data_IF_430660711902
#
_entry.id   IF_430660711902
#
_cell.length_a   1.000
_cell.length_b   1.000
_cell.length_c   1.000
_cell.angle_alpha   90.00
_cell.angle_beta   90.00
_cell.angle_gamma   90.00
#
_symmetry.space_group_name_H-M   'P 1'
#
loop_
_entity.id
_entity.type
_entity.pdbx_description
1 polymer ?
#
# COMPACT_ATOMS: atom_id res chain seq x y z
N UNK A 1 -6.52 33.10 -28.07
CA UNK A 1 -8.04 32.47 -26.92
C UNK A 1 -6.86 30.81 -26.20
N UNK A 2 -6.16 31.34 -25.28
CA UNK A 2 -5.28 29.68 -24.63
C UNK A 2 -6.76 29.25 -23.82
N UNK A 3 -7.03 28.14 -23.88
CA UNK A 3 -7.74 27.18 -23.35
C UNK A 3 -7.34 26.56 -22.23
N UNK A 4 -7.65 27.48 -20.95
CA UNK A 4 -6.86 26.46 -19.94
C UNK A 4 -7.61 25.42 -19.18
N UNK A 5 -6.22 24.61 -19.80
CA UNK A 5 -7.06 23.48 -19.00
C UNK A 5 -6.73 23.67 -17.40
N UNK A 6 -8.39 23.83 -17.49
CA UNK A 6 -8.56 23.35 -15.57
C UNK A 6 -8.32 21.53 -15.15
N UNK A 7 -7.07 21.97 -14.49
CA UNK A 7 -7.08 21.24 -13.35
C UNK A 7 -7.70 20.59 -12.74
N UNK A 8 -8.81 19.87 -13.12
CA UNK A 8 -9.76 19.12 -12.62
C UNK A 8 -9.10 18.56 -11.77
N UNK A 9 -9.47 18.83 -10.20
CA UNK A 9 -8.65 18.31 -9.31
C UNK A 9 -9.11 16.24 -9.15
N UNK A 10 -7.54 15.88 -9.72
CA UNK A 10 -7.81 14.61 -9.64
C UNK A 10 -8.44 13.69 -8.05
N UNK A 11 -9.62 13.01 -7.86
CA UNK A 11 -10.07 12.66 -6.55
C UNK A 11 -9.26 11.45 -6.62
N UNK A 12 -8.28 11.37 -5.66
CA UNK A 12 -7.73 10.09 -5.12
C UNK A 12 -8.66 9.39 -4.40
N UNK A 13 -9.22 8.76 -5.46
CA UNK A 13 -9.88 6.91 -4.87
C UNK A 13 -9.40 6.45 -3.81
N UNK A 14 -10.25 6.10 -3.07
CA UNK A 14 -9.84 5.60 -1.80
C UNK A 14 -9.80 3.55 -1.76
N UNK A 15 -10.19 3.28 -2.88
CA UNK A 15 -10.38 1.73 -3.24
C UNK A 15 -11.36 1.34 -2.91
N UNK A 16 -12.45 1.86 -2.53
CA UNK A 16 -13.91 1.24 -2.33
C UNK A 16 -14.44 1.37 -4.00
N UNK A 17 -15.14 0.20 -4.08
CA UNK A 17 -15.59 0.27 -5.80
C UNK A 17 -15.25 -0.16 -6.67
N UNK A 18 -15.65 0.57 -7.70
CA UNK A 18 -14.35 0.92 -8.90
C UNK A 18 -14.42 1.97 -9.45
N UNK A 19 -13.00 2.31 -9.55
CA UNK A 19 -12.54 4.04 -9.35
C UNK A 19 -13.39 4.61 -10.68
N UNK A 20 -13.73 5.81 -10.24
CA UNK A 20 -14.28 6.76 -11.51
C UNK A 20 -14.02 6.95 -12.48
N UNK A 21 -14.26 7.19 -13.52
CA UNK A 21 -13.78 7.70 -15.08
C UNK A 21 -12.95 8.81 -14.44
N UNK A 22 -11.46 9.74 -15.36
CA UNK A 22 -11.11 10.23 -14.77
C UNK A 22 -9.59 9.93 -13.71
N UNK A 23 -10.03 8.59 -13.05
CA UNK A 23 -9.16 8.38 -12.13
C UNK A 23 -7.91 7.50 -12.21
N UNK A 24 -6.64 7.97 -12.01
CA UNK A 24 -5.16 7.08 -12.08
C UNK A 24 -5.25 6.58 -10.44
N UNK A 25 -4.99 5.20 -11.29
CA UNK A 25 -5.64 3.98 -10.56
C UNK A 25 -3.95 3.12 -10.61
N UNK A 26 -3.98 2.11 -9.84
CA UNK A 26 -3.01 0.90 -10.45
C UNK A 26 -4.00 -0.36 -10.74
N UNK A 27 -3.61 -0.82 -12.13
CA UNK A 27 -4.33 -2.27 -12.75
C UNK A 27 -3.90 -3.32 -13.25
N UNK A 28 -4.38 -4.28 -12.30
CA UNK A 28 -3.67 -5.51 -13.08
C UNK A 28 -4.56 -6.66 -14.38
N UNK A 29 -3.78 -7.04 -15.14
CA UNK A 29 -4.32 -8.46 -15.87
C UNK A 29 -4.16 -9.30 -14.99
N UNK A 30 -4.89 -10.00 -14.52
CA UNK A 30 -5.12 -10.82 -14.02
C UNK A 30 -3.60 -11.92 -13.65
N UNK A 31 -3.44 -10.64 -12.62
CA UNK A 31 -2.21 -11.58 -11.70
C UNK A 31 -0.96 -11.03 -12.53
N UNK A 32 -1.01 -10.05 -13.38
CA UNK A 32 0.28 -9.83 -14.02
C UNK A 32 0.97 -8.33 -12.98
N UNK A 33 1.74 -8.20 -13.17
CA UNK A 33 2.48 -6.56 -12.43
C UNK A 33 1.55 -5.32 -12.53
N UNK A 34 0.76 -4.81 -11.62
CA UNK A 34 0.16 -3.96 -11.27
C UNK A 34 0.83 -2.84 -12.52
N UNK A 35 0.01 -1.94 -13.24
CA UNK A 35 0.52 -0.84 -13.83
C UNK A 35 -0.42 0.47 -14.00
N UNK A 36 0.42 1.75 -13.98
CA UNK A 36 -0.63 2.56 -13.67
C UNK A 36 -1.50 3.24 -15.12
N UNK A 37 -2.74 3.57 -14.66
CA UNK A 37 -3.49 4.13 -15.57
C UNK A 37 -4.36 4.77 -15.11
N UNK A 38 -5.09 5.85 -16.07
CA UNK A 38 -6.16 6.41 -15.88
C UNK A 38 -7.88 5.50 -16.59
N UNK A 39 -8.44 5.54 -15.70
CA UNK A 39 -9.64 5.35 -16.05
C UNK A 39 -10.27 6.11 -16.73
N UNK A 40 -10.46 5.71 -18.24
CA UNK A 40 -11.38 6.36 -19.29
C UNK A 40 -12.53 6.47 -19.26
N UNK A 41 -13.37 4.99 -19.21
CA UNK A 41 -14.93 4.92 -18.79
C UNK A 41 -15.03 3.20 -18.59
N UNK A 42 -16.48 2.94 -18.40
CA UNK A 42 -17.21 1.81 -18.46
C UNK A 42 -18.04 1.14 -19.30
N UNK A 43 -17.90 -0.20 -19.71
CA UNK A 43 -19.70 -0.49 -20.08
C UNK A 43 -19.63 -1.91 -20.32
N UNK A 44 -20.43 -1.88 -18.90
CA UNK A 44 -20.98 -3.18 -18.74
C UNK A 44 -19.60 -3.63 -18.24
N UNK A 45 -19.18 -4.70 -18.22
CA UNK A 45 -17.91 -5.76 -17.62
C UNK A 45 -16.77 -5.30 -18.28
N UNK A 46 -16.67 -4.29 -19.50
CA UNK A 46 -15.56 -3.59 -20.10
C UNK A 46 -14.88 -2.98 -19.26
N UNK A 47 -14.02 -2.13 -19.56
CA UNK A 47 -13.13 -0.66 -18.96
C UNK A 47 -12.03 -0.54 -20.24
N UNK A 48 -12.17 0.74 -20.33
CA UNK A 48 -11.28 1.73 -21.20
C UNK A 48 -10.46 1.93 -20.08
N UNK A 49 -9.23 1.77 -20.41
CA UNK A 49 -8.20 2.30 -19.50
C UNK A 49 -7.08 3.35 -20.45
N UNK A 50 -6.20 4.34 -19.92
CA UNK A 50 -4.94 4.88 -20.72
C UNK A 50 -4.05 4.29 -19.59
N UNK A 51 -2.48 4.16 -20.48
CA UNK A 51 -1.45 3.88 -19.30
C UNK A 51 -0.50 5.59 -19.22
N UNK A 52 -0.40 5.54 -17.87
CA UNK A 52 0.08 6.92 -17.58
C UNK A 52 1.48 7.18 -18.43
N UNK A 53 2.11 5.98 -18.31
CA UNK A 53 3.49 6.14 -18.70
C UNK A 53 3.94 6.49 -19.94
N UNK A 54 3.13 5.78 -20.87
CA UNK A 54 3.43 5.87 -22.58
C UNK A 54 1.83 6.50 -23.23
N UNK A 55 1.01 7.07 -22.30
CA UNK A 55 -0.56 6.69 -23.23
C UNK A 55 -1.14 6.19 -23.62
N UNK A 56 -0.42 5.29 -24.17
CA UNK A 56 -1.45 4.01 -24.71
C UNK A 56 -2.61 3.65 -23.81
N UNK A 57 -3.59 3.51 -24.98
CA UNK A 57 -4.78 3.31 -24.80
C UNK A 57 -5.36 1.26 -24.95
N UNK A 58 -6.03 1.31 -23.83
CA UNK A 58 -6.02 -0.20 -23.26
C UNK A 58 -8.06 -0.37 -23.28
N UNK A 59 -7.68 -1.66 -23.68
CA UNK A 59 -9.57 -2.06 -22.88
C UNK A 59 -9.37 -3.41 -23.00
N UNK A 60 -10.67 -3.63 -21.65
CA UNK A 60 -9.93 -4.81 -20.62
C UNK A 60 -11.75 -5.25 -20.42
N UNK A 61 -11.37 -6.64 -20.03
CA UNK A 61 -12.53 -7.10 -18.98
C UNK A 61 -11.64 -6.61 -17.38
N UNK A 62 -12.20 -6.20 -16.19
CA UNK A 62 -12.10 -5.56 -15.25
C UNK A 62 -12.86 -6.29 -13.94
N UNK A 63 -12.74 -6.65 -13.21
CA UNK A 63 -13.19 -6.70 -11.83
C UNK A 63 -12.86 -5.85 -10.97
N UNK A 64 -13.70 -5.84 -9.50
CA UNK A 64 -13.13 -4.91 -8.83
C UNK A 64 -11.75 -5.47 -8.19
N UNK A 65 -11.35 -6.55 -8.03
CA UNK A 65 -9.99 -6.82 -7.87
C UNK A 65 -8.50 -6.36 -8.46
N UNK A 66 -9.38 -6.01 -9.77
CA UNK A 66 -8.00 -5.44 -10.87
C UNK A 66 -7.70 -4.14 -10.85
N UNK A 67 -8.04 -3.47 -9.45
CA UNK A 67 -8.01 -2.06 -9.65
C UNK A 67 -7.20 -2.04 -7.67
N UNK A 68 -6.31 -1.05 -7.53
CA UNK A 68 -6.21 -0.48 -6.50
C UNK A 68 -5.72 0.97 -6.40
N UNK A 69 -6.42 1.65 -5.27
CA UNK A 69 -5.68 2.67 -5.70
C UNK A 69 -3.92 3.04 -5.75
N UNK A 70 -3.37 3.97 -5.97
CA UNK A 70 -2.09 4.65 -5.89
C UNK A 70 -1.44 4.35 -4.54
N UNK A 71 -0.51 3.47 -4.18
CA UNK A 71 -0.23 3.25 -3.46
C UNK A 71 0.93 4.67 -2.53
N UNK A 72 0.29 5.09 -1.54
CA UNK A 72 0.47 6.51 -0.71
C UNK A 72 2.20 6.12 -0.30
N UNK A 73 3.09 7.66 0.18
CA UNK A 73 4.25 7.23 0.38
C UNK A 73 4.17 6.28 1.88
N UNK A 74 3.07 6.57 2.50
CA UNK A 74 3.09 5.57 3.89
C UNK A 74 2.91 4.48 3.49
N UNK A 75 2.09 3.79 2.30
CA UNK A 75 2.05 2.22 2.13
C UNK A 75 3.05 1.79 1.19
N UNK A 76 3.92 2.63 0.86
CA UNK A 76 5.44 2.23 -0.33
C UNK A 76 6.38 2.06 1.50
N UNK A 77 6.24 3.03 2.09
CA UNK A 77 7.41 2.58 3.22
C UNK A 77 7.00 1.41 4.38
N UNK A 78 5.75 1.44 4.83
CA UNK A 78 5.12 0.35 5.33
C UNK A 78 5.61 -1.44 4.92
N UNK A 79 4.92 -1.20 3.25
CA UNK A 79 5.30 -2.50 2.81
C UNK A 79 7.06 -2.74 2.89
N UNK A 80 7.69 -1.54 2.59
CA UNK A 80 9.10 -1.31 3.10
C UNK A 80 9.95 -1.96 4.22
N UNK A 81 9.33 -1.51 5.59
CA UNK A 81 8.94 -1.91 6.53
C UNK A 81 8.90 -3.57 7.01
N UNK A 82 7.72 -3.57 6.17
CA UNK A 82 7.40 -5.16 6.55
C UNK A 82 8.15 -6.45 6.04
N UNK A 83 9.25 -5.90 4.87
CA UNK A 83 9.83 -6.64 4.20
C UNK A 83 11.72 -6.66 5.10
N UNK A 84 11.53 -6.12 5.57
CA UNK A 84 12.83 -5.70 6.73
C UNK A 84 12.32 -6.34 8.29
N UNK A 85 11.31 -5.96 8.75
CA UNK A 85 11.09 -6.93 10.07
C UNK A 85 10.58 -8.36 9.90
N UNK A 86 10.99 -9.26 8.82
CA UNK A 86 11.01 -10.15 9.04
C UNK A 86 9.51 -11.11 9.42
N UNK A 87 8.79 -12.34 8.92
CA UNK A 87 7.91 -12.56 9.28
C UNK A 87 7.54 -13.24 10.91
N UNK A 88 8.39 -13.38 11.52
CA UNK A 88 8.55 -14.42 12.25
C UNK A 88 8.38 -13.98 13.92
N UNK A 89 8.04 -13.21 14.08
CA UNK A 89 7.73 -12.29 15.43
C UNK A 89 6.53 -11.98 15.67
N UNK A 90 5.75 -11.16 14.90
CA UNK A 90 4.68 -10.35 14.80
C UNK A 90 3.69 -11.63 13.96
N UNK A 91 2.09 -11.28 14.96
CA UNK A 91 0.92 -12.29 13.68
C UNK A 91 0.94 -11.27 12.90
N UNK A 92 1.24 -12.12 11.55
CA UNK A 92 0.84 -11.48 9.89
C UNK A 92 -0.34 -10.05 9.82
N UNK A 93 -1.67 -10.57 10.54
CA UNK A 93 -2.71 -9.96 11.08
C UNK A 93 -2.41 -8.54 11.35
N UNK A 94 -1.25 -8.56 12.39
CA UNK A 94 -1.11 -7.50 12.91
C UNK A 94 -0.15 -6.48 12.41
N UNK A 95 0.78 -7.02 11.34
CA UNK A 95 2.33 -6.18 11.10
C UNK A 95 1.66 -5.58 10.31
N UNK A 96 0.85 -5.25 9.28
CA UNK A 96 0.49 -3.82 8.79
C UNK A 96 0.26 -2.87 10.07
N UNK A 97 -0.55 -3.08 10.57
CA UNK A 97 -1.08 -2.28 11.75
C UNK A 97 0.01 -1.37 12.89
N UNK A 98 0.95 -2.37 12.69
CA UNK A 98 2.10 -2.22 13.56
C UNK A 98 2.95 -1.63 13.03
N UNK A 99 3.55 -1.77 11.58
CA UNK A 99 4.34 -1.07 10.80
C UNK A 99 3.87 0.25 10.13
N UNK A 100 2.28 0.42 10.27
CA UNK A 100 2.11 1.57 9.85
C UNK A 100 2.07 2.74 11.41
N UNK A 101 2.13 2.26 12.32
CA UNK A 101 2.31 3.07 13.63
C UNK A 101 3.40 3.33 14.19
N UNK A 102 4.60 2.62 13.91
CA UNK A 102 6.05 2.86 14.08
C UNK A 102 6.30 3.95 12.50
N UNK A 103 5.53 3.91 11.34
CA UNK A 103 5.83 4.69 10.54
C UNK A 103 5.40 6.33 10.87
N UNK A 104 4.37 6.64 11.72
CA UNK A 104 3.53 7.28 12.32
C UNK A 104 4.08 8.33 13.02
N UNK A 105 5.05 7.17 13.92
CA UNK A 105 5.96 7.76 15.14
C UNK A 105 7.31 7.95 14.71
N UNK A 106 7.17 8.09 13.31
CA UNK A 106 8.53 8.32 12.88
C UNK A 106 10.07 7.17 12.57
N UNK A 107 9.42 6.36 13.01
CA UNK A 107 10.50 4.79 12.64
C UNK A 107 10.92 5.23 10.91
N UNK A 108 11.86 5.24 10.38
CA UNK A 108 12.36 4.89 8.96
C UNK A 108 13.49 3.72 8.46
N UNK A 109 13.36 3.11 7.67
CA UNK A 109 14.55 2.13 7.28
C UNK A 109 15.95 2.35 7.82
N UNK A 110 16.53 3.63 7.65
CA UNK A 110 17.74 4.03 7.78
C UNK A 110 17.83 4.13 8.95
N UNK A 111 16.81 4.47 10.17
CA UNK A 111 17.13 4.56 11.56
C UNK A 111 17.02 3.17 12.64
N UNK A 112 18.54 2.73 12.49
CA UNK A 112 18.82 1.95 13.68
C UNK A 112 17.84 1.12 14.84
N UNK A 113 17.38 2.38 14.84
CA UNK A 113 16.34 2.55 15.56
C UNK A 113 15.15 1.54 15.33
N UNK A 114 14.75 1.31 14.35
CA UNK A 114 13.89 0.46 13.19
C UNK A 114 14.52 -0.84 13.86
N UNK A 115 15.67 -1.42 13.61
CA UNK A 115 16.24 -2.60 13.02
C UNK A 115 16.58 -3.14 14.93
N UNK A 116 17.11 -2.00 15.51
CA UNK A 116 17.04 -2.29 16.76
C UNK A 116 15.64 -3.04 17.83
N UNK A 117 14.62 -2.11 17.67
CA UNK A 117 13.28 -2.35 18.12
C UNK A 117 13.05 -3.86 17.39
N UNK A 118 12.89 -4.16 16.10
CA UNK A 118 12.83 -5.56 15.30
C UNK A 118 13.70 -6.54 16.56
N UNK A 119 14.90 -6.32 16.36
CA UNK A 119 16.14 -7.35 17.08
C UNK A 119 15.77 -7.55 18.18
N UNK A 120 15.31 -6.32 19.16
CA UNK A 120 14.90 -6.85 20.93
C UNK A 120 13.49 -7.23 20.52
N UNK A 121 12.59 -7.33 20.01
CA UNK A 121 11.40 -8.33 19.97
C UNK A 121 11.82 -9.69 19.46
N UNK A 122 13.08 -9.80 18.63
CA UNK A 122 13.19 -11.04 18.57
C UNK A 122 14.04 -12.29 19.58
N UNK A 123 15.26 -11.28 20.29
CA UNK A 123 15.85 -11.83 21.59
C UNK A 123 14.67 -12.13 22.40
N UNK A 124 13.62 -11.46 23.08
CA UNK A 124 12.78 -11.45 23.58
C UNK A 124 11.84 -12.84 23.24
N UNK A 125 11.25 -12.46 22.10
CA UNK A 125 10.63 -13.83 21.21
C UNK A 125 11.37 -15.09 21.51
N UNK A 126 12.53 -14.91 21.43
CA UNK A 126 13.38 -16.24 21.74
C UNK A 126 13.82 -16.91 23.05
N UNK A 127 13.76 -15.65 23.70
CA UNK A 127 13.84 -16.05 25.80
C UNK A 127 12.84 -16.71 26.10
N UNK A 128 11.37 -16.37 25.53
CA UNK A 128 10.06 -16.75 25.65
C UNK A 128 9.96 -18.31 24.94
N UNK A 129 10.42 -18.68 24.57
CA UNK A 129 10.50 -19.90 23.72
C UNK A 129 9.35 -19.75 22.69
N UNK A 130 9.57 -18.74 21.65
CA UNK A 130 8.39 -18.41 20.56
C UNK A 130 7.22 -17.89 20.54
N UNK A 131 7.08 -16.98 21.39
CA UNK A 131 6.01 -15.88 22.23
C UNK A 131 5.65 -14.95 20.66
N UNK A 132 4.61 -14.98 20.32
CA UNK A 132 4.30 -14.28 18.79
C UNK A 132 3.54 -13.02 19.70
N UNK A 133 4.46 -11.54 19.22
CA UNK A 133 3.72 -10.50 20.21
C UNK A 133 2.24 -9.86 19.50
N UNK A 134 1.73 -9.35 20.47
CA UNK A 134 -0.04 -8.57 20.41
C UNK A 134 0.24 -6.97 20.04
N UNK A 135 -0.66 -6.38 19.31
CA UNK A 135 -0.74 -5.13 19.37
C UNK A 135 -0.57 -4.43 19.97
N UNK A 136 -1.07 -4.52 21.22
CA UNK A 136 -1.08 -3.88 22.66
C UNK A 136 -0.09 -3.90 23.30
N UNK A 137 1.32 -4.98 23.31
CA UNK A 137 2.36 -5.64 23.60
C UNK A 137 3.60 -4.44 22.70
N UNK A 138 3.04 -4.55 21.72
CA UNK A 138 3.99 -3.81 20.75
C UNK A 138 3.73 -2.14 20.83
N UNK A 139 2.71 -2.45 21.11
CA UNK A 139 2.05 -0.70 21.23
C UNK A 139 2.89 0.09 22.64
N UNK A 140 2.67 -0.93 23.38
CA UNK A 140 3.18 -0.37 24.71
C UNK A 140 4.83 -0.54 24.46
N UNK A 141 6.01 -1.03 24.20
CA UNK A 141 7.04 -1.14 23.80
C UNK A 141 7.84 0.52 22.87
N UNK A 142 7.08 0.19 21.62
CA UNK A 142 7.24 1.60 20.83
C UNK A 142 6.82 2.74 21.17
N UNK A 143 5.74 3.01 22.31
CA UNK A 143 5.50 4.14 22.95
C UNK A 143 4.57 4.78 22.24
N UNK A 144 3.73 3.99 21.75
CA UNK A 144 2.55 4.10 21.18
C UNK A 144 1.16 4.34 21.27
#
# INVERSE_FOLDING_TARGET
>A
MALRHEEEGMSEWNGEDYPPAGTECEWSDSGRPHIRVLVMGYYGESVWLRRVEDQTPLTAHATLDSFRPIPTKEDVAVEHMKSVAGTSYVRPEYMEMIMRALYRAGYRKKDTSLQEFMDALKDESDSCGGCCWGYEDLRRRANL
#
